data_IF_535750826293
#
_entry.id   IF_535750826293
#
_cell.length_a   1.000
_cell.length_b   1.000
_cell.length_c   1.000
_cell.angle_alpha   90.00
_cell.angle_beta   90.00
_cell.angle_gamma   90.00
#
_symmetry.space_group_name_H-M   'P 1'
#
loop_
_entity.id
_entity.type
_entity.pdbx_description
1 polymer ?
#
# COMPACT_ATOMS: atom_id res chain seq x y z
N UNK A 1 -4.11 -52.58 -46.12
CA UNK A 1 -3.00 -52.21 -45.05
C UNK A 1 -2.72 -51.08 -45.91
N UNK A 2 -2.61 -50.03 -45.08
CA UNK A 2 -3.22 -49.35 -43.86
C UNK A 2 -2.69 -47.61 -43.92
N UNK A 3 -3.57 -47.25 -44.48
CA UNK A 3 -3.87 -45.64 -44.27
C UNK A 3 -3.37 -45.03 -42.35
N UNK A 4 -2.74 -44.28 -42.25
CA UNK A 4 -1.97 -43.85 -41.12
C UNK A 4 -2.81 -42.59 -41.08
N UNK A 5 -4.02 -42.68 -39.86
CA UNK A 5 -4.42 -41.85 -39.47
C UNK A 5 -3.97 -40.95 -38.36
N UNK A 6 -3.59 -39.59 -39.33
CA UNK A 6 -3.13 -38.30 -38.61
C UNK A 6 -4.56 -37.71 -37.83
N UNK A 7 -4.11 -37.80 -36.31
CA UNK A 7 -4.58 -37.08 -35.27
C UNK A 7 -4.24 -36.86 -34.12
N UNK A 8 -3.45 -35.66 -34.08
CA UNK A 8 -2.74 -35.09 -33.14
C UNK A 8 -3.62 -34.38 -31.88
N UNK A 9 -3.66 -34.25 -30.84
CA UNK A 9 -4.41 -34.01 -29.37
C UNK A 9 -4.44 -32.05 -29.83
N UNK A 10 -5.70 -31.98 -29.47
CA UNK A 10 -6.35 -30.77 -30.04
C UNK A 10 -5.87 -29.23 -28.86
N UNK A 11 -5.05 -28.45 -29.19
CA UNK A 11 -4.60 -27.69 -28.23
C UNK A 11 -5.41 -26.02 -28.11
N UNK A 12 -6.12 -26.96 -26.97
CA UNK A 12 -7.55 -25.99 -26.17
C UNK A 12 -7.18 -25.30 -25.30
N UNK A 13 -5.81 -26.02 -24.28
CA UNK A 13 -5.44 -25.76 -22.85
C UNK A 13 -4.73 -24.17 -22.98
N UNK A 14 -4.13 -23.82 -23.65
CA UNK A 14 -2.66 -23.02 -23.89
C UNK A 14 -3.34 -21.63 -23.59
N UNK A 15 -4.86 -21.00 -24.51
CA UNK A 15 -5.33 -19.47 -24.34
C UNK A 15 -6.21 -19.57 -23.48
N UNK A 16 -6.72 -20.67 -22.42
CA UNK A 16 -7.81 -20.14 -21.35
C UNK A 16 -7.00 -20.37 -20.44
N UNK A 17 -5.85 -21.30 -20.09
CA UNK A 17 -4.43 -21.08 -19.23
C UNK A 17 -3.82 -19.60 -18.77
N UNK A 18 -4.02 -18.92 -20.01
CA UNK A 18 -3.33 -17.51 -20.31
C UNK A 18 -4.10 -16.72 -19.78
N UNK A 19 -5.31 -16.81 -20.39
CA UNK A 19 -6.17 -15.62 -20.18
C UNK A 19 -6.85 -15.77 -17.89
N UNK A 20 -6.19 -17.06 -17.41
CA UNK A 20 -6.77 -17.01 -16.12
C UNK A 20 -5.96 -16.40 -15.21
N UNK A 21 -4.43 -16.50 -15.88
CA UNK A 21 -3.56 -15.91 -15.07
C UNK A 21 -3.50 -14.60 -14.98
N UNK A 22 -3.95 -13.95 -16.22
CA UNK A 22 -3.81 -12.63 -17.13
C UNK A 22 -5.01 -11.98 -15.88
N UNK A 23 -6.11 -12.72 -15.99
CA UNK A 23 -7.09 -12.54 -14.74
C UNK A 23 -6.73 -11.65 -13.52
N UNK A 24 -6.07 -12.90 -13.20
CA UNK A 24 -5.53 -12.93 -11.82
C UNK A 24 -4.81 -11.44 -11.37
N UNK A 25 -3.29 -11.46 -12.15
CA UNK A 25 -2.88 -10.52 -12.50
C UNK A 25 -3.03 -9.04 -12.66
N UNK A 26 -4.37 -8.94 -13.72
CA UNK A 26 -5.28 -7.66 -13.46
C UNK A 26 -5.72 -7.26 -12.01
N UNK A 27 -6.62 -8.53 -11.29
CA UNK A 27 -6.66 -8.37 -9.77
C UNK A 27 -5.67 -7.95 -8.89
N UNK A 28 -4.50 -8.92 -8.71
CA UNK A 28 -3.55 -7.72 -8.13
C UNK A 28 -3.42 -6.69 -8.41
N UNK A 29 -2.97 -6.47 -9.43
CA UNK A 29 -2.60 -4.40 -9.92
C UNK A 29 -3.93 -4.02 -9.32
N UNK A 30 -5.26 -4.22 -9.36
CA UNK A 30 -6.46 -3.04 -9.11
C UNK A 30 -6.16 -4.02 -7.38
N UNK A 31 -5.60 -4.16 -6.54
CA UNK A 31 -4.93 -3.82 -5.20
C UNK A 31 -3.88 -3.26 -4.77
N UNK A 32 -2.92 -3.50 -5.78
CA UNK A 32 -1.68 -2.95 -5.90
C UNK A 32 -1.84 -1.24 -5.87
N UNK A 33 -3.07 -0.88 -6.88
CA UNK A 33 -3.18 0.56 -6.81
C UNK A 33 -4.12 1.08 -5.63
N UNK A 34 -5.07 0.42 -5.36
CA UNK A 34 -5.94 0.98 -4.13
C UNK A 34 -4.72 0.80 -3.17
N UNK A 35 -3.68 -0.15 -2.73
CA UNK A 35 -2.80 0.01 -1.65
C UNK A 35 -1.76 1.53 -2.10
N UNK A 36 -1.02 2.20 -3.32
CA UNK A 36 -0.92 2.81 -3.39
C UNK A 36 -1.67 4.16 -3.24
N UNK A 37 -2.92 4.16 -3.47
CA UNK A 37 -3.38 5.19 -3.82
C UNK A 37 -4.57 5.38 -2.13
N UNK A 38 -4.45 4.68 -1.70
CA UNK A 38 -4.93 4.76 -0.14
C UNK A 38 -6.37 4.72 0.03
N UNK A 39 -6.68 4.21 -1.25
CA UNK A 39 -8.75 3.74 -1.61
C UNK A 39 -8.72 2.85 -0.59
N UNK A 40 -10.30 2.66 -0.95
CA UNK A 40 -11.01 1.46 -0.07
C UNK A 40 -11.65 0.88 -0.62
N UNK A 41 -11.76 -0.46 -0.08
CA UNK A 41 -11.78 -1.69 -0.56
C UNK A 41 -13.67 -1.33 -1.41
N UNK A 42 -13.62 -2.18 -2.64
CA UNK A 42 -14.80 -2.48 -2.75
C UNK A 42 -15.86 -2.50 -1.97
N UNK A 43 -17.21 -1.52 -1.95
CA UNK A 43 -18.26 -1.52 -1.37
C UNK A 43 -19.12 -3.35 -1.46
N UNK A 44 -18.96 -3.95 -2.35
CA UNK A 44 -19.72 -4.73 -2.06
C UNK A 44 -18.81 -6.44 -1.60
N UNK A 45 -17.74 -5.97 -1.09
CA UNK A 45 -17.18 -6.52 0.18
C UNK A 45 -17.64 -6.63 1.86
N UNK A 46 -18.60 -5.29 1.82
CA UNK A 46 -19.11 -4.41 3.33
C UNK A 46 -17.77 -4.98 3.82
N UNK A 47 -16.73 -4.41 3.85
CA UNK A 47 -15.78 -4.22 4.86
C UNK A 47 -15.84 -3.03 5.80
N UNK A 48 -16.92 -1.99 5.28
CA UNK A 48 -16.86 -0.30 5.74
C UNK A 48 -15.62 0.86 5.00
N UNK A 49 -14.91 0.61 5.74
CA UNK A 49 -13.66 1.98 5.00
C UNK A 49 -12.32 1.55 5.12
N UNK A 50 -12.47 0.34 5.27
CA UNK A 50 -11.29 -0.65 5.09
C UNK A 50 -10.56 -0.21 3.62
N UNK A 51 -8.87 -0.57 4.14
CA UNK A 51 -8.45 -0.15 2.73
C UNK A 51 -7.29 -1.90 3.00
N UNK A 52 -6.69 -1.99 1.59
CA UNK A 52 -5.85 -3.05 0.74
C UNK A 52 -4.15 -2.19 1.96
N UNK A 53 -3.64 -3.00 2.35
CA UNK A 53 -2.65 -3.20 2.89
C UNK A 53 -1.13 -3.62 2.55
N UNK A 54 -1.32 -5.00 2.27
CA UNK A 54 -0.52 -5.61 1.44
C UNK A 54 -1.21 -6.69 0.85
N UNK A 55 -0.77 -7.12 -0.38
CA UNK A 55 -1.15 -8.26 -1.38
C UNK A 55 -0.17 -9.50 -1.61
N UNK A 56 -0.69 -10.75 -1.45
CA UNK A 56 0.11 -11.83 -1.31
C UNK A 56 -0.41 -12.85 -2.67
N UNK A 57 0.43 -13.61 -3.37
CA UNK A 57 -0.26 -14.59 -4.79
C UNK A 57 0.47 -15.66 -4.39
N UNK A 58 -0.41 -16.57 -5.09
CA UNK A 58 0.09 -18.07 -5.03
C UNK A 58 0.50 -18.95 -3.53
N UNK A 59 -0.25 -18.36 -2.33
CA UNK A 59 -0.46 -18.76 -1.19
C UNK A 59 -0.43 -19.85 -0.59
N UNK A 60 0.36 -20.10 0.39
CA UNK A 60 -0.24 -21.41 0.79
C UNK A 60 -1.69 -21.79 1.76
N UNK A 61 -1.91 -20.84 1.92
CA UNK A 61 -3.59 -20.77 2.11
C UNK A 61 -4.70 -21.74 1.16
N UNK A 62 -5.71 -22.28 1.66
CA UNK A 62 -6.40 -23.31 0.75
C UNK A 62 -7.19 -22.34 -0.14
N UNK A 63 -7.40 -21.19 -0.10
CA UNK A 63 -7.73 -20.37 -1.16
C UNK A 63 -6.38 -19.51 -1.52
N UNK A 64 -5.91 -19.88 -2.30
CA UNK A 64 -4.47 -20.17 -3.18
C UNK A 64 -3.78 -18.64 -3.80
N UNK A 65 -5.08 -18.34 -4.54
CA UNK A 65 -4.70 -17.32 -5.93
C UNK A 65 -4.28 -16.12 -5.54
N UNK A 66 -5.09 -15.10 -4.67
CA UNK A 66 -4.42 -13.93 -3.52
C UNK A 66 -4.94 -14.01 -2.47
N UNK A 67 -4.54 -13.39 -1.60
CA UNK A 67 -4.62 -13.09 -0.10
C UNK A 67 -4.35 -11.32 0.25
N UNK A 68 -5.23 -10.98 0.31
CA UNK A 68 -4.71 -9.25 0.91
C UNK A 68 -5.06 -9.14 2.61
N UNK A 69 -4.55 -8.20 3.07
CA UNK A 69 -4.93 -8.06 4.65
C UNK A 69 -5.12 -6.08 3.82
N UNK A 70 -5.49 -6.30 5.33
CA UNK A 70 -6.89 -4.96 5.05
C UNK A 70 -6.34 -3.87 6.68
N UNK A 71 -6.89 -2.91 6.56
CA UNK A 71 -6.92 -1.83 7.50
C UNK A 71 -7.40 -2.18 9.00
N UNK A 72 -8.41 -3.10 8.61
CA UNK A 72 -8.76 -3.74 9.86
C UNK A 72 -9.11 -4.65 10.38
N UNK A 73 -7.73 -5.27 10.20
CA UNK A 73 -7.18 -6.28 11.18
C UNK A 73 -7.75 -8.10 10.50
N UNK A 74 -8.22 -7.54 9.33
CA UNK A 74 -9.08 -9.07 8.83
C UNK A 74 -8.09 -9.07 7.28
N UNK A 75 -8.85 -10.48 6.81
CA UNK A 75 -7.95 -10.64 5.39
C UNK A 75 -9.32 -11.14 4.64
N UNK A 76 -8.88 -10.92 3.06
CA UNK A 76 -9.68 -11.32 2.37
C UNK A 76 -8.90 -12.28 1.29
N UNK A 77 -9.33 -13.71 1.45
CA UNK A 77 -8.70 -14.66 0.55
C UNK A 77 -9.88 -15.02 -0.58
N UNK A 78 -9.00 -14.96 -2.07
CA UNK A 78 -9.45 -14.53 -3.65
C UNK A 78 -9.09 -15.59 -4.07
N UNK A 79 -10.20 -16.34 -4.70
CA UNK A 79 -10.07 -17.25 -5.69
C UNK A 79 -10.59 -16.48 -6.92
N UNK A 80 -9.55 -16.77 -8.08
CA UNK A 80 -9.94 -15.97 -9.25
C UNK A 80 -10.49 -16.94 -10.40
N UNK A 81 -11.32 -16.58 -11.58
CA UNK A 81 -11.82 -17.38 -11.96
C UNK A 81 -12.54 -16.70 -13.35
N UNK A 82 -11.87 -16.17 -14.60
CA UNK A 82 -12.20 -15.06 -15.82
C UNK A 82 -13.85 -15.39 -15.82
N UNK A 83 -14.34 -17.11 -15.81
CA UNK A 83 -15.68 -17.64 -15.82
C UNK A 83 -15.67 -18.76 -15.23
N UNK A 84 -17.04 -19.19 -14.86
CA UNK A 84 -17.30 -20.87 -14.63
C UNK A 84 -18.67 -20.56 -15.07
N UNK A 85 -19.35 -22.15 -14.36
CA UNK A 85 -20.88 -21.87 -14.48
C UNK A 85 -21.03 -22.85 -12.97
N UNK A 86 -22.23 -22.29 -12.72
CA UNK A 86 -22.83 -22.73 -11.42
C UNK A 86 -23.48 -24.52 -11.50
N UNK A 87 -22.48 -25.09 -10.72
CA UNK A 87 -22.75 -26.55 -10.72
C UNK A 87 -22.34 -27.01 -9.36
N UNK A 88 -23.02 -28.47 -8.82
CA UNK A 88 -22.42 -29.01 -7.69
C UNK A 88 -21.89 -30.18 -8.41
N UNK A 89 -21.70 -30.47 -9.56
CA UNK A 89 -20.39 -31.39 -9.86
C UNK A 89 -18.86 -31.36 -9.08
N UNK A 90 -18.68 -32.27 -8.49
CA UNK A 90 -17.68 -32.54 -7.69
C UNK A 90 -15.96 -31.87 -8.67
N UNK A 91 -16.38 -32.10 -9.90
CA UNK A 91 -14.84 -31.94 -10.95
C UNK A 91 -15.34 -30.61 -11.85
N UNK A 92 -16.41 -29.64 -11.36
CA UNK A 92 -16.51 -28.85 -11.71
C UNK A 92 -15.82 -27.60 -11.22
N UNK A 93 -15.57 -26.34 -11.32
CA UNK A 93 -14.60 -25.21 -11.39
C UNK A 93 -15.63 -24.82 -9.80
N UNK A 94 -16.59 -24.51 -9.99
CA UNK A 94 -17.28 -23.62 -9.13
C UNK A 94 -17.52 -24.70 -7.45
N UNK A 95 -17.70 -26.13 -7.38
CA UNK A 95 -17.73 -26.79 -6.71
C UNK A 95 -16.03 -26.65 -6.20
N UNK A 96 -15.35 -27.02 -6.81
CA UNK A 96 -13.66 -26.81 -6.37
C UNK A 96 -13.43 -25.32 -5.69
N UNK A 97 -13.50 -23.86 -5.87
CA UNK A 97 -13.79 -23.36 -5.28
C UNK A 97 -14.52 -23.22 -3.82
N UNK A 98 -15.55 -23.82 -4.02
CA UNK A 98 -16.50 -24.17 -2.66
C UNK A 98 -15.47 -24.91 -1.86
N UNK A 99 -15.30 -26.10 -2.29
CA UNK A 99 -14.17 -26.58 -1.55
C UNK A 99 -13.36 -26.19 -0.81
N UNK A 100 -12.39 -25.33 -1.78
CA UNK A 100 -11.39 -24.54 -1.00
C UNK A 100 -11.72 -23.82 -0.25
N UNK A 101 -13.06 -22.54 0.04
CA UNK A 101 -13.55 -22.04 0.87
C UNK A 101 -13.55 -22.89 2.11
N UNK A 102 -14.61 -24.16 2.21
CA UNK A 102 -14.54 -24.75 3.21
C UNK A 102 -13.23 -25.87 4.52
N UNK A 103 -11.98 -26.07 3.21
CA UNK A 103 -10.98 -25.92 3.73
C UNK A 103 -10.43 -24.90 3.97
N UNK A 104 -10.27 -23.31 4.10
CA UNK A 104 -10.49 -22.30 4.48
C UNK A 104 -10.73 -22.18 5.74
N UNK A 105 -11.85 -22.15 5.84
CA UNK A 105 -12.57 -22.54 7.09
C UNK A 105 -12.01 -22.73 8.20
N UNK A 106 -11.81 -24.25 7.77
CA UNK A 106 -11.51 -25.40 8.92
C UNK A 106 -10.11 -25.18 9.25
N UNK A 107 -9.09 -24.68 7.81
CA UNK A 107 -7.72 -24.33 8.41
C UNK A 107 -7.49 -22.71 9.65
N UNK A 108 -8.61 -22.10 9.42
CA UNK A 108 -8.87 -21.01 10.07
C UNK A 108 -9.41 -21.47 11.63
N UNK A 109 -10.66 -22.09 11.47
CA UNK A 109 -10.87 -22.62 12.81
C UNK A 109 -10.05 -23.23 14.34
N UNK A 110 -9.02 -23.66 13.14
CA UNK A 110 -8.23 -24.85 13.86
C UNK A 110 -6.61 -23.95 13.95
N UNK A 111 -6.79 -22.89 13.93
CA UNK A 111 -5.73 -22.40 13.49
C UNK A 111 -5.12 -21.05 14.69
N UNK A 112 -4.13 -21.05 14.90
CA UNK A 112 -3.53 -20.11 16.05
C UNK A 112 -3.25 -18.66 15.65
N UNK A 113 -3.56 -18.19 14.55
CA UNK A 113 -2.92 -16.63 14.23
C UNK A 113 -1.07 -17.18 13.67
N UNK A 114 -0.63 -18.07 13.95
CA UNK A 114 0.76 -18.03 13.45
C UNK A 114 1.20 -17.62 11.95
N UNK A 115 0.37 -17.44 11.05
CA UNK A 115 0.40 -16.95 9.92
C UNK A 115 -0.29 -15.53 9.46
N UNK A 116 -0.82 -14.58 10.48
CA UNK A 116 -2.17 -14.33 10.66
C UNK A 116 -3.28 -14.27 10.31
N UNK A 117 -3.50 -15.44 9.01
CA UNK A 117 -4.68 -15.85 8.24
C UNK A 117 -5.12 -17.11 8.66
N UNK A 118 -4.12 -17.48 9.53
CA UNK A 118 -4.83 -19.22 9.99
C UNK A 118 -5.08 -19.21 11.31
N UNK A 119 -6.44 -18.09 11.56
CA UNK A 119 -7.26 -18.12 13.18
C UNK A 119 -8.59 -18.04 12.72
N UNK A 120 -9.77 -18.07 13.50
CA UNK A 120 -11.09 -18.10 13.36
C UNK A 120 -11.57 -17.06 12.48
N UNK A 121 -12.08 -17.19 11.36
CA UNK A 121 -12.82 -16.08 10.15
C UNK A 121 -13.74 -15.29 11.01
N UNK A 122 -13.51 -13.75 11.17
CA UNK A 122 -14.70 -13.00 11.73
C UNK A 122 -15.33 -12.83 10.23
N UNK A 123 -16.52 -12.83 9.98
CA UNK A 123 -17.40 -12.09 9.21
C UNK A 123 -17.80 -10.40 9.28
N UNK A 124 -17.16 -9.56 10.23
CA UNK A 124 -17.12 -8.16 10.39
C UNK A 124 -15.68 -7.99 9.08
N UNK A 125 -15.00 -8.65 9.27
CA UNK A 125 -13.26 -7.81 8.87
C UNK A 125 -12.87 -8.69 7.40
N UNK A 126 -13.19 -10.45 8.02
CA UNK A 126 -12.54 -10.92 6.66
C UNK A 126 -13.50 -11.48 5.69
N UNK A 127 -13.08 -11.70 4.40
CA UNK A 127 -13.67 -12.43 3.13
C UNK A 127 -13.41 -13.65 2.31
N UNK A 128 -14.35 -14.32 1.77
CA UNK A 128 -13.58 -15.60 0.82
C UNK A 128 -14.76 -14.94 -0.27
N UNK A 129 -13.66 -14.78 -1.08
CA UNK A 129 -14.04 -13.99 -2.27
C UNK A 129 -14.03 -15.08 -3.72
N UNK A 130 -15.01 -14.95 -4.49
CA UNK A 130 -14.72 -15.64 -5.73
C UNK A 130 -14.78 -14.62 -6.91
N UNK A 131 -14.03 -14.23 -7.48
CA UNK A 131 -13.46 -12.94 -8.19
C UNK A 131 -14.03 -13.45 -9.47
N UNK A 132 -14.67 -12.73 -9.99
CA UNK A 132 -14.91 -13.33 -11.76
C UNK A 132 -15.35 -12.28 -12.89
N UNK A 133 -15.00 -12.10 -14.06
CA UNK A 133 -14.77 -11.15 -15.26
C UNK A 133 -16.55 -11.42 -15.03
N UNK A 134 -16.70 -9.77 -16.23
CA UNK A 134 -18.26 -9.61 -16.83
C UNK A 134 -18.39 -10.74 -17.33
N UNK A 135 -17.62 -11.83 -18.08
CA UNK A 135 -18.16 -13.33 -18.69
C UNK A 135 -18.57 -13.87 -18.32
N UNK A 136 -18.24 -14.16 -16.42
CA UNK A 136 -19.68 -15.01 -16.20
C UNK A 136 -20.60 -14.95 -16.30
N UNK A 137 -21.76 -16.03 -16.25
CA UNK A 137 -23.14 -16.04 -16.28
C UNK A 137 -23.71 -15.15 -15.35
N UNK A 138 -24.94 -15.24 -15.60
CA UNK A 138 -26.20 -14.07 -14.51
C UNK A 138 -26.15 -15.13 -13.07
N UNK A 139 -26.05 -16.27 -13.28
CA UNK A 139 -26.24 -17.92 -12.10
C UNK A 139 -25.59 -17.05 -11.05
N UNK A 140 -24.01 -16.89 -11.96
CA UNK A 140 -23.21 -16.59 -10.80
C UNK A 140 -22.66 -15.20 -10.18
N UNK A 141 -22.96 -13.85 -11.51
CA UNK A 141 -22.61 -12.88 -11.24
C UNK A 141 -23.88 -12.34 -10.78
N UNK A 142 -25.14 -12.55 -10.56
CA UNK A 142 -26.67 -11.76 -10.05
C UNK A 142 -27.00 -12.72 -9.09
N UNK A 143 -27.47 -13.71 -9.66
CA UNK A 143 -28.52 -14.65 -9.05
C UNK A 143 -27.76 -15.75 -7.79
N UNK A 144 -26.41 -15.73 -7.32
CA UNK A 144 -25.69 -16.30 -6.40
C UNK A 144 -25.67 -15.39 -4.73
N UNK A 145 -24.91 -13.92 -5.57
CA UNK A 145 -24.84 -12.76 -4.61
C UNK A 145 -26.27 -12.22 -4.34
N UNK A 146 -27.22 -12.10 -4.85
CA UNK A 146 -28.67 -11.87 -4.52
C UNK A 146 -28.76 -13.00 -3.16
N UNK A 147 -28.53 -14.29 -3.92
CA UNK A 147 -29.51 -15.41 -2.74
C UNK A 147 -28.51 -15.24 -1.44
N UNK A 148 -27.56 -14.90 -1.52
CA UNK A 148 -26.39 -14.93 0.31
C UNK A 148 -26.04 -13.63 0.96
N UNK A 149 -26.29 -12.66 -0.16
CA UNK A 149 -27.29 -11.65 0.84
C UNK A 149 -28.78 -11.62 1.47
N UNK A 150 -29.61 -11.87 0.30
CA UNK A 150 -30.90 -12.40 1.01
C UNK A 150 -30.57 -13.29 2.68
N UNK A 151 -30.43 -14.20 2.34
CA UNK A 151 -29.76 -15.39 3.47
C UNK A 151 -29.14 -15.07 4.49
N UNK A 152 -28.09 -14.31 4.07
CA UNK A 152 -27.35 -13.68 5.65
C UNK A 152 -28.10 -12.58 6.22
N UNK A 153 -29.01 -11.97 5.78
CA UNK A 153 -30.19 -11.30 6.66
C UNK A 153 -31.00 -11.76 8.09
N UNK A 154 -31.27 -11.44 9.11
CA UNK A 154 -32.03 -11.60 10.46
C UNK A 154 -32.78 -12.60 9.81
N UNK A 155 -33.85 -12.08 9.13
CA UNK A 155 -34.96 -12.54 8.51
C UNK A 155 -35.11 -12.24 6.67
N UNK A 156 -34.59 -13.89 6.34
CA UNK A 156 -34.56 -13.80 4.70
C UNK A 156 -35.28 -13.49 3.93
N UNK A 157 -35.45 -11.84 3.11
CA UNK A 157 -36.36 -12.26 1.74
C UNK A 157 -36.59 -13.81 1.49
N UNK A 158 -38.16 -13.24 0.60
CA UNK A 158 -38.27 -14.22 -0.45
C UNK A 158 -37.18 -14.64 -1.87
N UNK A 159 -36.51 -15.28 -2.10
CA UNK A 159 -35.60 -15.66 -2.97
C UNK A 159 -36.89 -15.71 -4.37
N UNK A 160 -36.35 -15.93 -5.39
CA UNK A 160 -36.73 -15.87 -6.53
C UNK A 160 -36.51 -17.35 -6.99
N UNK A 161 -37.08 -18.05 -7.81
CA UNK A 161 -36.93 -19.45 -8.40
C UNK A 161 -35.24 -19.52 -8.55
N UNK A 162 -34.24 -18.66 -9.51
CA UNK A 162 -33.22 -18.88 -9.85
C UNK A 162 -32.57 -18.15 -8.98
N UNK A 163 -32.42 -17.45 -7.71
CA UNK A 163 -31.43 -17.00 -6.59
C UNK A 163 -32.00 -18.81 -6.05
N UNK A 164 -33.42 -19.03 -5.38
CA UNK A 164 -33.60 -20.15 -4.99
C UNK A 164 -32.24 -21.55 -5.04
N UNK A 165 -32.83 -21.70 -6.63
CA UNK A 165 -31.48 -22.92 -6.98
C UNK A 165 -30.11 -22.76 -7.39
N UNK A 166 -29.67 -21.36 -6.65
CA UNK A 166 -28.07 -20.62 -6.91
C UNK A 166 -27.58 -20.88 -5.39
N UNK A 167 -28.90 -20.84 -4.46
CA UNK A 167 -28.54 -21.26 -2.88
C UNK A 167 -28.30 -22.93 -2.88
N UNK A 168 -29.38 -22.79 -2.92
CA UNK A 168 -29.14 -24.90 -3.40
C UNK A 168 -27.73 -25.43 -3.89
N UNK A 169 -27.48 -25.31 -4.90
CA UNK A 169 -26.42 -25.31 -5.51
C UNK A 169 -25.49 -25.34 -4.75
N UNK A 170 -25.16 -23.80 -3.83
CA UNK A 170 -23.88 -23.65 -3.33
C UNK A 170 -24.27 -24.30 -1.65
N UNK A 171 -25.20 -24.44 -1.18
CA UNK A 171 -25.34 -24.93 -0.02
C UNK A 171 -25.26 -26.81 -0.36
N UNK A 172 -25.34 -27.27 -1.65
CA UNK A 172 -24.86 -28.82 -1.83
C UNK A 172 -23.78 -28.86 -1.51
N UNK A 173 -23.03 -28.38 -2.51
CA UNK A 173 -21.85 -27.91 -2.31
C UNK A 173 -20.29 -27.83 -1.19
N UNK A 174 -21.06 -26.89 -0.55
CA UNK A 174 -20.84 -27.07 1.34
C UNK A 174 -20.51 -28.07 1.21
N UNK A 175 -22.21 -28.81 1.52
CA UNK A 175 -22.23 -30.28 2.44
C UNK A 175 -21.18 -31.24 1.89
N UNK A 176 -21.77 -31.18 0.46
CA UNK A 176 -20.15 -32.46 0.00
C UNK A 176 -19.07 -31.96 0.11
N UNK A 177 -18.49 -31.39 0.12
CA UNK A 177 -17.20 -30.67 0.66
C UNK A 177 -16.90 -30.68 1.71
N UNK A 178 -18.12 -30.57 2.97
CA UNK A 178 -17.78 -30.51 3.81
C UNK A 178 -17.47 -32.32 4.55
N UNK A 179 -18.19 -33.43 3.99
CA UNK A 179 -17.98 -34.61 3.89
C UNK A 179 -16.72 -35.12 3.36
N UNK A 180 -16.82 -34.57 2.33
CA UNK A 180 -15.10 -35.21 1.82
C UNK A 180 -13.85 -34.80 2.31
N UNK A 181 -13.74 -33.79 3.33
CA UNK A 181 -12.62 -33.02 4.02
C UNK A 181 -12.53 -33.58 5.31
N UNK A 182 -13.66 -33.81 6.55
CA UNK A 182 -13.60 -34.33 7.34
C UNK A 182 -14.88 -35.49 8.04
N UNK A 183 -14.90 -36.38 8.82
CA UNK A 183 -15.49 -36.84 9.88
C UNK A 183 -16.75 -36.10 10.59
N UNK A 184 -16.16 -34.76 11.25
CA UNK A 184 -16.70 -34.42 12.26
C UNK A 184 -18.67 -33.95 11.55
N UNK A 185 -19.68 -33.67 12.24
CA UNK A 185 -20.58 -33.32 11.65
C UNK A 185 -20.58 -31.84 11.56
N UNK A 186 -21.42 -31.38 10.14
CA UNK A 186 -21.60 -30.25 10.04
C UNK A 186 -22.30 -29.26 10.85
N UNK A 187 -21.37 -28.42 11.29
CA UNK A 187 -22.52 -27.48 12.22
C UNK A 187 -23.41 -26.72 11.32
N UNK A 188 -24.44 -26.28 11.93
CA UNK A 188 -25.71 -26.54 12.10
C UNK A 188 -26.08 -24.51 11.55
N UNK A 189 -24.44 -23.87 11.99
CA UNK A 189 -24.56 -22.53 11.49
C UNK A 189 -23.72 -22.11 10.32
N UNK A 190 -23.17 -23.07 9.86
CA UNK A 190 -22.29 -23.08 8.62
C UNK A 190 -22.56 -22.21 7.49
N UNK A 191 -23.58 -22.85 6.85
CA UNK A 191 -23.69 -21.86 5.82
C UNK A 191 -24.23 -20.52 5.91
N UNK A 192 -25.01 -20.36 6.99
CA UNK A 192 -25.18 -19.17 7.32
C UNK A 192 -24.03 -18.13 7.54
N UNK A 193 -22.74 -18.79 8.05
CA UNK A 193 -21.76 -17.87 8.16
C UNK A 193 -21.08 -17.94 6.10
N UNK A 194 -20.70 -18.95 5.85
CA UNK A 194 -20.61 -19.14 4.54
C UNK A 194 -20.79 -17.89 4.25
N UNK A 195 -22.42 -17.34 4.01
CA UNK A 195 -23.24 -16.37 3.36
C UNK A 195 -22.82 -15.26 3.84
N UNK A 196 -22.42 -15.04 5.05
CA UNK A 196 -21.96 -13.76 5.76
C UNK A 196 -20.06 -13.31 5.00
N UNK A 197 -19.33 -14.58 5.30
CA UNK A 197 -18.26 -14.56 4.32
C UNK A 197 -17.81 -14.71 3.32
N UNK A 198 -18.71 -15.03 2.25
CA UNK A 198 -18.21 -15.40 1.21
C UNK A 198 -18.98 -13.73 0.24
N UNK A 199 -18.14 -13.96 -1.05
CA UNK A 199 -18.72 -12.71 -1.64
C UNK A 199 -17.93 -12.98 -3.24
N UNK A 200 -19.22 -12.94 -4.30
CA UNK A 200 -18.93 -12.57 -5.93
C UNK A 200 -18.76 -11.35 -6.12
N UNK A 201 -17.11 -11.63 -6.12
CA UNK A 201 -16.52 -10.08 -6.90
C UNK A 201 -16.65 -10.15 -8.58
N UNK A 202 -17.58 -9.44 -8.49
CA UNK A 202 -17.71 -9.03 -10.67
C UNK A 202 -16.53 -7.68 -10.87
N UNK A 203 -15.52 -8.31 -11.20
CA UNK A 203 -14.57 -7.33 -11.68
C UNK A 203 -14.69 -7.09 -13.78
N UNK A 204 -14.51 -6.13 -13.55
CA UNK A 204 -14.63 -5.37 -15.23
C UNK A 204 -13.00 -4.92 -15.43
N UNK A 205 -12.76 -5.87 -16.18
CA UNK A 205 -11.04 -6.05 -16.49
C UNK A 205 -10.81 -4.24 -17.67
N UNK A 206 -11.95 -4.54 -18.42
CA UNK A 206 -12.18 -4.18 -19.62
C UNK A 206 -12.20 -2.65 -19.32
N UNK A 207 -13.20 -2.03 -18.24
CA UNK A 207 -13.30 -0.58 -17.59
C UNK A 207 -13.24 -0.97 -16.19
N UNK A 208 -11.87 -1.22 -15.58
CA UNK A 208 -11.60 -1.19 -14.25
C UNK A 208 -11.04 0.18 -14.20
N UNK A 209 -11.39 1.08 -15.10
CA UNK A 209 -10.85 2.68 -15.14
C UNK A 209 -12.01 3.28 -14.02
N UNK A 210 -12.95 3.08 -13.51
CA UNK A 210 -13.78 4.51 -12.72
C UNK A 210 -13.49 4.74 -11.45
N UNK A 211 -13.58 4.07 -10.23
CA UNK A 211 -13.06 5.21 -8.79
C UNK A 211 -11.62 5.09 -9.00
N UNK A 212 -11.26 3.87 -8.75
CA UNK A 212 -9.57 3.04 -8.89
C UNK A 212 -8.57 4.36 -9.32
N UNK A 213 -9.06 4.32 -10.85
CA UNK A 213 -8.00 4.57 -11.73
C UNK A 213 -7.51 6.06 -11.89
N UNK A 214 -9.10 7.09 -11.44
CA UNK A 214 -9.22 8.53 -10.98
C UNK A 214 -8.22 8.49 -9.31
N UNK A 215 -8.86 7.69 -8.63
CA UNK A 215 -7.54 7.57 -7.32
C UNK A 215 -5.81 7.50 -7.57
N UNK A 216 -5.61 6.57 -8.41
CA UNK A 216 -4.58 6.44 -8.41
C UNK A 216 -3.83 7.38 -9.41
N UNK A 217 -4.68 7.96 -10.32
CA UNK A 217 -4.08 9.41 -11.41
C UNK A 217 -4.06 10.04 -10.41
N UNK A 218 -4.68 10.23 -9.40
CA UNK A 218 -4.60 11.60 -8.13
C UNK A 218 -3.15 11.27 -7.49
N UNK A 219 -2.74 9.87 -6.98
CA UNK A 219 -1.57 9.85 -6.43
C UNK A 219 -0.28 9.87 -7.59
N UNK A 220 -0.30 9.77 -8.42
CA UNK A 220 0.77 10.49 -9.26
C UNK A 220 1.20 11.86 -9.81
N UNK A 221 2.52 11.59 -10.00
CA UNK A 221 3.12 12.68 -10.60
C UNK A 221 2.19 12.95 -11.74
N UNK A 222 2.70 14.83 -12.32
CA UNK A 222 1.82 15.22 -13.24
C UNK A 222 1.68 14.75 -14.62
N UNK A 223 2.95 14.47 -14.65
CA UNK A 223 3.36 13.38 -16.11
C UNK A 223 3.45 12.31 -16.45
N UNK A 224 2.56 11.38 -14.88
CA UNK A 224 2.33 9.69 -14.78
C UNK A 224 1.08 9.56 -15.82
N UNK A 225 0.95 8.54 -16.54
CA UNK A 225 -0.09 7.68 -17.28
C UNK A 225 -1.10 6.85 -16.36
N UNK A 226 -2.05 7.00 -15.68
CA UNK A 226 -2.49 5.71 -14.78
C UNK A 226 -2.53 4.47 -15.40
N UNK A 227 -3.53 4.53 -17.19
CA UNK A 227 -3.29 3.43 -17.55
C UNK A 227 -1.71 2.61 -17.68
N UNK A 228 -0.94 3.11 -18.35
CA UNK A 228 0.85 2.61 -18.33
C UNK A 228 1.11 2.28 -16.53
N UNK A 229 0.94 2.88 -15.43
CA UNK A 229 1.10 2.42 -14.15
C UNK A 229 -0.05 1.30 -13.87
N UNK A 230 -1.40 1.24 -14.36
CA UNK A 230 -1.85 -0.30 -14.39
C UNK A 230 -1.04 -1.36 -14.78
N UNK A 231 -0.94 -1.27 -15.93
CA UNK A 231 -0.10 -2.23 -16.70
C UNK A 231 1.23 -2.58 -16.12
N UNK A 232 2.42 -1.86 -15.98
CA UNK A 232 3.25 -1.82 -15.37
C UNK A 232 2.95 -2.51 -14.01
N UNK A 233 1.75 -2.44 -12.62
CA UNK A 233 1.13 -3.46 -11.82
C UNK A 233 0.81 -5.02 -12.21
N UNK A 234 0.17 -4.86 -13.17
CA UNK A 234 -0.04 -6.15 -13.73
C UNK A 234 1.42 -7.00 -14.00
N UNK A 235 2.48 -6.71 -14.67
CA UNK A 235 3.77 -7.01 -14.79
C UNK A 235 4.31 -7.36 -13.63
N UNK A 236 4.51 -6.39 -13.01
CA UNK A 236 4.83 -6.91 -11.26
C UNK A 236 4.37 -7.58 -10.48
N UNK A 237 2.92 -7.74 -10.72
CA UNK A 237 2.14 -9.14 -10.27
C UNK A 237 2.46 -10.11 -11.07
N UNK A 238 2.55 -10.31 -12.00
CA UNK A 238 2.86 -11.32 -12.98
C UNK A 238 3.92 -11.83 -12.33
N UNK A 239 5.33 -11.00 -12.01
CA UNK A 239 6.15 -11.53 -11.52
C UNK A 239 6.26 -12.71 -10.14
N UNK A 240 5.26 -11.43 -9.19
CA UNK A 240 4.93 -11.82 -7.81
C UNK A 240 4.39 -13.35 -7.84
N UNK A 241 3.77 -13.43 -8.40
CA UNK A 241 2.65 -14.76 -8.98
C UNK A 241 3.62 -15.67 -9.49
N UNK A 242 4.83 -15.53 -10.30
CA UNK A 242 6.11 -16.85 -10.61
C UNK A 242 6.57 -17.17 -9.05
N UNK A 243 6.58 -16.41 -8.58
CA UNK A 243 7.60 -16.53 -7.48
C UNK A 243 6.64 -16.83 -6.06
N UNK A 244 5.37 -16.94 -5.98
CA UNK A 244 4.47 -16.94 -4.67
C UNK A 244 4.65 -16.11 -3.71
N UNK A 245 5.17 -14.20 -4.31
CA UNK A 245 5.62 -13.07 -3.66
C UNK A 245 3.97 -12.41 -3.22
N UNK A 246 4.57 -11.30 -2.72
CA UNK A 246 3.50 -10.01 -2.70
C UNK A 246 4.09 -8.62 -2.39
N UNK A 247 3.78 -7.99 -2.07
CA UNK A 247 3.74 -5.96 -2.31
C UNK A 247 2.85 -5.44 -0.58
N UNK A 248 3.35 -4.63 0.08
CA UNK A 248 2.97 -3.77 0.46
C UNK A 248 3.04 -2.27 -0.38
N UNK A 249 2.72 -0.88 0.45
CA UNK A 249 3.00 0.18 -0.51
C UNK A 249 4.38 0.37 -0.41
N UNK A 250 5.44 0.11 0.12
CA UNK A 250 6.97 0.15 0.13
C UNK A 250 7.33 -0.49 -1.09
N UNK A 251 6.93 -1.97 -1.08
CA UNK A 251 7.46 -2.13 -2.50
C UNK A 251 6.74 -2.08 -3.10
N UNK A 252 5.78 -1.77 -3.39
CA UNK A 252 5.12 -1.37 -5.01
C UNK A 252 5.47 0.09 -5.23
N UNK A 253 5.71 1.26 -4.47
CA UNK A 253 6.47 2.50 -4.92
C UNK A 253 8.12 2.13 -5.16
N UNK A 254 8.47 1.37 -4.62
CA UNK A 254 10.25 1.09 -4.92
C UNK A 254 9.79 0.45 -6.32
N UNK A 255 9.18 -0.36 -6.54
CA UNK A 255 8.80 -1.58 -7.90
C UNK A 255 8.43 -0.46 -9.24
N UNK A 256 7.88 0.45 -8.60
CA UNK A 256 7.64 2.08 -9.52
C UNK A 256 8.52 3.03 -10.25
N UNK A 257 9.25 3.04 -8.72
CA UNK A 257 10.11 4.40 -8.90
C UNK A 257 11.67 3.22 -9.94
N UNK A 258 11.83 2.20 -9.33
CA UNK A 258 12.39 0.94 -10.41
C UNK A 258 12.61 1.58 -11.79
N UNK A 259 10.95 1.49 -12.36
CA UNK A 259 10.57 1.90 -13.21
C UNK A 259 10.75 3.20 -13.99
N UNK A 260 10.88 3.69 -13.15
CA UNK A 260 11.52 5.39 -13.44
C UNK A 260 9.92 6.47 -13.58
N UNK A 261 8.61 5.67 -12.82
CA UNK A 261 7.60 6.59 -12.34
C UNK A 261 7.93 7.24 -11.61
N UNK A 262 7.71 8.51 -11.59
CA UNK A 262 7.42 9.73 -10.19
C UNK A 262 5.98 9.30 -9.93
N UNK A 263 6.44 8.87 -8.55
CA UNK A 263 5.11 9.02 -7.56
C UNK A 263 5.20 11.11 -6.44
N UNK A 264 3.79 11.02 -6.17
CA UNK A 264 3.54 11.50 -5.10
C UNK A 264 3.95 11.54 -4.20
N UNK A 265 3.89 12.26 -3.01
CA UNK A 265 3.48 11.87 -1.51
C UNK A 265 2.63 11.09 -1.47
N UNK A 266 2.33 10.06 -0.35
CA UNK A 266 1.13 9.38 -0.01
C UNK A 266 0.35 10.64 0.82
N UNK A 267 -0.91 10.28 0.13
CA UNK A 267 -2.26 11.23 0.31
C UNK A 267 -1.86 11.40 1.61
N UNK A 268 -2.37 10.29 2.53
CA UNK A 268 -1.91 9.98 4.02
C UNK A 268 -1.26 11.58 4.66
N UNK A 269 -0.03 11.88 4.23
CA UNK A 269 1.17 12.45 4.50
C UNK A 269 1.42 13.80 3.61
N UNK A 270 0.29 13.65 3.03
CA UNK A 270 0.49 15.21 2.11
C UNK A 270 0.55 16.26 2.77
N UNK A 271 -0.62 16.35 3.74
CA UNK A 271 -1.04 17.74 4.54
C UNK A 271 0.36 18.13 5.17
N UNK A 272 1.11 16.99 5.72
CA UNK A 272 2.08 16.82 7.16
C UNK A 272 3.38 17.12 6.36
N UNK A 273 3.80 16.43 5.25
CA UNK A 273 4.63 17.36 3.99
C UNK A 273 5.06 18.47 3.60
N UNK A 274 3.62 19.38 3.33
CA UNK A 274 2.81 20.64 3.12
C UNK A 274 3.45 21.04 4.31
N UNK A 275 3.06 20.75 5.46
CA UNK A 275 3.49 21.66 6.73
C UNK A 275 5.29 21.93 6.91
N UNK A 276 5.71 20.38 7.09
CA UNK A 276 7.09 20.38 7.27
C UNK A 276 7.94 21.50 5.76
N UNK A 277 7.58 20.95 4.99
CA UNK A 277 8.20 22.65 3.70
C UNK A 277 7.73 23.14 4.11
N UNK A 278 6.55 24.04 4.47
CA UNK A 278 6.34 25.47 5.31
C UNK A 278 7.02 25.90 6.55
N UNK A 279 7.05 24.98 7.52
CA UNK A 279 8.00 25.06 8.77
C UNK A 279 9.29 25.19 8.48
N UNK A 280 9.90 24.58 7.41
CA UNK A 280 11.35 24.44 6.96
C UNK A 280 11.76 26.27 6.31
N UNK A 281 10.78 26.49 5.44
CA UNK A 281 10.91 27.48 4.55
C UNK A 281 11.29 28.61 5.96
N UNK A 282 10.04 28.89 7.11
CA UNK A 282 9.75 30.08 8.33
C UNK A 282 11.31 29.59 8.57
N UNK A 283 11.94 28.94 8.92
CA UNK A 283 13.00 28.73 9.35
C UNK A 283 14.32 29.53 8.52
N UNK A 284 14.55 29.21 7.62
CA UNK A 284 15.30 29.48 6.83
C UNK A 284 15.19 30.88 6.59
N UNK A 285 13.99 31.22 6.20
CA UNK A 285 13.88 32.83 6.40
C UNK A 285 14.15 33.86 7.52
N UNK A 286 13.82 33.24 8.34
CA UNK A 286 14.60 33.31 9.65
C UNK A 286 15.74 33.61 9.86
N UNK A 287 16.45 32.31 9.69
CA UNK A 287 18.25 32.37 9.58
C UNK A 287 18.77 33.36 8.59
N UNK A 288 17.74 33.36 7.28
CA UNK A 288 18.21 34.80 6.50
C UNK A 288 18.42 36.04 7.31
N UNK A 289 17.57 36.24 7.58
CA UNK A 289 18.04 37.92 8.75
C UNK A 289 19.06 37.93 9.25
N UNK A 290 19.88 37.37 9.41
CA UNK A 290 21.28 36.77 10.08
C UNK A 290 22.15 37.08 9.25
N UNK A 291 21.85 36.91 7.91
CA UNK A 291 23.00 36.95 7.48
C UNK A 291 23.20 38.17 6.26
N UNK A 292 22.57 39.00 6.20
CA UNK A 292 22.03 39.91 5.39
C UNK A 292 22.53 41.29 6.59
N UNK A 293 23.48 42.02 6.17
CA UNK A 293 23.60 43.39 7.05
C UNK A 293 22.94 44.65 5.79
N UNK A 294 21.92 44.79 6.38
CA UNK A 294 21.20 46.72 5.78
C UNK A 294 22.36 47.55 5.86
N UNK A 295 22.70 47.45 4.37
CA UNK A 295 23.62 48.70 3.77
C UNK A 295 22.67 49.88 3.96
N UNK A 296 24.11 50.94 4.33
CA UNK A 296 22.86 52.18 4.14
C UNK A 296 22.74 52.86 2.33
N UNK A 297 23.14 51.63 1.38
CA UNK A 297 22.23 52.16 0.33
C UNK A 297 21.08 51.34 0.26
N UNK A 298 20.51 50.60 1.20
CA UNK A 298 19.40 49.69 1.19
C UNK A 298 19.23 48.93 0.07
N UNK A 299 20.35 47.96 -0.55
CA UNK A 299 20.65 46.68 -0.96
C UNK A 299 20.88 45.81 0.13
N UNK A 300 20.37 44.78 0.24
CA UNK A 300 21.23 43.29 1.28
C UNK A 300 22.40 43.40 0.90
N UNK A 301 23.62 43.17 1.19
CA UNK A 301 24.65 42.47 1.38
C UNK A 301 24.63 41.16 1.63
N UNK A 302 24.82 39.96 1.12
CA UNK A 302 24.79 38.74 1.92
C UNK A 302 26.18 37.96 1.69
N UNK A 303 26.74 38.15 3.15
CA UNK A 303 27.94 37.50 3.13
C UNK A 303 28.63 35.99 2.72
N UNK A 304 29.06 35.72 1.57
CA UNK A 304 29.59 35.01 0.69
C UNK A 304 30.69 34.64 1.54
N UNK A 305 30.74 33.35 2.29
CA UNK A 305 32.29 32.77 2.86
C UNK A 305 33.28 31.86 2.10
N UNK A 306 34.38 31.48 2.35
CA UNK A 306 35.32 30.60 1.52
C UNK A 306 34.70 29.09 1.35
N UNK A 307 34.25 29.42 3.16
CA UNK A 307 34.37 27.77 3.40
C UNK A 307 32.68 26.97 2.66
N UNK A 308 32.18 27.70 1.72
CA UNK A 308 30.97 27.50 1.55
C UNK A 308 30.97 26.32 0.29
N UNK A 309 32.28 26.24 -0.60
CA UNK A 309 32.06 25.75 -1.82
C UNK A 309 32.41 24.28 -1.30
N UNK A 310 33.70 24.32 -0.23
CA UNK A 310 34.10 23.23 0.75
C UNK A 310 33.18 21.84 0.97
N UNK A 311 32.25 23.24 1.90
CA UNK A 311 30.66 22.24 2.08
C UNK A 311 30.05 21.83 1.63
N UNK A 312 29.65 22.51 0.48
CA UNK A 312 28.83 21.71 -0.99
C UNK A 312 29.67 20.81 -1.54
N UNK A 313 30.87 20.63 -1.88
CA UNK A 313 31.72 19.18 -2.04
C UNK A 313 31.61 18.13 -1.08
N UNK A 314 31.60 18.41 -0.04
CA UNK A 314 32.03 17.31 1.53
C UNK A 314 30.55 16.81 1.98
N UNK A 315 29.43 17.42 1.42
CA UNK A 315 27.68 16.80 1.64
C UNK A 315 27.31 15.76 0.41
N UNK A 316 28.18 16.28 -0.53
CA UNK A 316 28.03 14.97 -1.99
C UNK A 316 28.21 13.63 -1.20
N UNK A 317 29.98 13.40 -0.74
CA UNK A 317 30.34 12.45 0.03
C UNK A 317 29.90 11.51 1.44
N UNK A 318 28.81 12.11 1.96
CA UNK A 318 27.67 11.82 2.70
C UNK A 318 27.11 12.91 3.66
N UNK A 319 26.96 12.16 5.51
CA UNK A 319 26.68 13.38 6.22
C UNK A 319 27.93 13.82 7.13
N UNK A 320 27.62 15.40 7.18
CA UNK A 320 28.70 16.63 7.88
C UNK A 320 28.14 16.98 9.24
N UNK A 321 28.73 17.23 9.22
CA UNK A 321 28.67 17.77 10.84
C UNK A 321 30.08 19.29 10.98
N UNK A 322 29.09 20.20 10.98
CA UNK A 322 30.10 21.76 10.96
C UNK A 322 30.52 21.91 12.48
N UNK A 323 31.62 21.61 13.03
CA UNK A 323 32.09 22.57 14.11
C UNK A 323 33.57 24.12 13.84
N UNK A 324 33.04 24.78 14.79
CA UNK A 324 33.61 26.01 14.63
C UNK A 324 33.21 27.07 15.67
N UNK A 325 33.94 27.91 16.31
CA UNK A 325 33.71 29.15 17.09
C UNK A 325 32.32 29.57 17.52
N UNK A 326 32.15 30.11 18.69
CA UNK A 326 31.08 31.13 18.50
C UNK A 326 30.73 31.80 17.75
N UNK A 327 29.95 32.20 16.78
CA UNK A 327 29.58 33.29 15.91
C UNK A 327 30.97 33.36 14.83
N UNK A 328 31.29 31.93 14.23
CA UNK A 328 31.97 32.10 13.41
C UNK A 328 31.34 32.00 11.56
N UNK A 329 29.91 31.62 12.19
CA UNK A 329 29.01 31.89 10.99
C UNK A 329 28.47 30.46 11.01
N UNK A 330 28.29 29.70 11.65
CA UNK A 330 28.14 28.32 11.43
C UNK A 330 26.57 27.87 10.31
N UNK A 331 25.30 28.58 11.26
CA UNK A 331 23.99 28.36 11.16
C UNK A 331 24.02 29.62 9.37
N UNK A 332 25.01 30.15 9.02
CA UNK A 332 24.98 31.08 7.71
C UNK A 332 25.76 30.20 6.52
N UNK A 333 26.48 29.34 7.19
CA UNK A 333 27.28 28.05 6.02
C UNK A 333 25.78 27.52 5.80
N UNK A 334 25.17 26.42 6.80
CA UNK A 334 24.00 25.46 6.22
C UNK A 334 22.80 26.39 5.41
N UNK A 335 22.58 27.40 6.37
CA UNK A 335 21.01 28.11 5.22
C UNK A 335 21.74 28.05 3.71
N UNK A 336 23.10 29.06 3.61
CA UNK A 336 23.30 29.36 2.13
C UNK A 336 23.53 27.78 1.79
N UNK A 337 23.87 27.02 2.11
CA UNK A 337 24.09 25.18 1.84
C UNK A 337 22.32 24.53 1.54
N UNK A 338 21.53 24.97 2.29
CA UNK A 338 20.02 24.88 1.99
C UNK A 338 19.20 25.72 1.34
N UNK A 339 19.56 27.15 0.81
CA UNK A 339 19.26 27.06 -0.33
C UNK A 339 19.70 26.53 -1.54
N UNK A 340 21.43 26.78 -2.00
CA UNK A 340 21.73 25.86 -2.91
C UNK A 340 21.19 24.85 -2.93
N UNK A 341 20.95 23.62 -2.54
CA UNK A 341 20.29 22.56 -2.80
C UNK A 341 18.83 23.02 -2.83
N UNK A 342 18.01 23.86 -2.59
CA UNK A 342 16.65 24.32 -2.62
C UNK A 342 16.88 24.69 -4.52
N UNK A 343 17.47 25.54 -5.13
CA UNK A 343 17.58 26.29 -6.18
C UNK A 343 17.78 25.09 -7.27
N UNK A 344 18.37 23.69 -6.93
CA UNK A 344 18.69 22.57 -7.53
C UNK A 344 17.33 22.01 -7.48
N UNK A 345 16.27 21.85 -6.83
CA UNK A 345 15.01 21.65 -6.78
C UNK A 345 15.03 19.93 -5.75
N UNK A 346 16.13 20.00 -5.12
CA UNK A 346 16.09 19.52 -4.10
C UNK A 346 15.29 19.50 -3.06
N UNK A 347 14.41 18.52 -2.03
CA UNK A 347 13.80 18.79 -1.08
C UNK A 347 14.72 19.03 0.39
N UNK A 348 14.79 20.12 0.80
CA UNK A 348 15.60 20.11 2.06
C UNK A 348 14.00 20.58 3.50
N UNK A 349 14.49 19.77 4.44
CA UNK A 349 13.96 20.02 5.71
C UNK A 349 15.28 20.67 6.64
N UNK A 350 14.85 21.97 6.81
CA UNK A 350 15.51 22.63 7.84
C UNK A 350 14.79 22.72 9.20
N UNK A 351 15.76 22.60 10.51
CA UNK A 351 15.20 22.33 11.57
C UNK A 351 16.12 23.54 12.50
N UNK A 352 15.72 24.19 13.35
CA UNK A 352 16.87 25.48 14.01
C UNK A 352 16.18 24.91 15.65
N UNK A 353 17.24 24.02 16.36
CA UNK A 353 16.97 23.53 17.49
C UNK A 353 16.78 24.23 18.70
N UNK A 354 17.57 25.25 18.41
CA UNK A 354 17.22 26.77 19.37
C UNK A 354 16.08 27.22 19.67
N UNK A 355 15.09 27.23 18.95
CA UNK A 355 13.66 27.17 18.81
C UNK A 355 12.71 26.63 19.10
N UNK A 356 12.94 24.57 19.81
CA UNK A 356 12.11 24.49 20.08
C UNK A 356 12.14 23.93 21.75
N UNK A 357 11.35 24.16 22.53
CA UNK A 357 10.84 23.94 23.98
C UNK A 357 10.77 22.37 24.22
N UNK A 358 10.90 21.82 23.97
CA UNK A 358 10.48 20.22 23.12
C UNK A 358 11.11 19.17 24.11
N UNK A 359 10.33 18.24 24.79
CA UNK A 359 11.19 16.75 25.33
C UNK A 359 10.49 15.44 24.51
N UNK A 360 9.93 15.25 24.14
CA UNK A 360 9.92 14.21 23.08
C UNK A 360 9.62 14.64 21.72
N UNK A 361 10.02 13.09 20.69
CA UNK A 361 9.60 13.87 19.50
C UNK A 361 7.93 13.77 19.15
N UNK A 362 7.37 13.58 19.82
CA UNK A 362 5.74 13.78 19.60
C UNK A 362 5.33 15.28 20.16
N UNK A 363 6.30 15.78 21.17
CA UNK A 363 6.26 17.23 21.36
C UNK A 363 6.91 18.29 20.33
N UNK A 364 7.46 17.70 19.36
CA UNK A 364 8.02 18.34 18.19
C UNK A 364 7.03 17.90 17.29
N UNK A 365 6.44 16.81 16.58
CA UNK A 365 5.34 16.91 16.21
C UNK A 365 4.55 17.95 16.12
N UNK A 366 3.68 17.85 17.66
CA UNK A 366 2.41 18.91 18.01
C UNK A 366 3.62 20.18 17.89
N UNK A 367 4.79 20.47 18.05
CA UNK A 367 5.23 21.79 17.99
C UNK A 367 5.00 22.16 16.08
N UNK A 368 5.31 21.14 15.33
CA UNK A 368 5.46 21.45 14.03
C UNK A 368 3.89 22.00 13.15
N UNK A 369 2.67 20.89 14.18
CA UNK A 369 1.40 20.76 14.02
C UNK A 369 1.44 19.65 12.79
N UNK A 370 1.82 18.73 13.31
CA UNK A 370 1.63 17.78 12.59
C UNK A 370 0.61 16.92 13.01
N UNK A 371 -0.13 16.40 11.92
CA UNK A 371 -1.33 14.85 12.06
C UNK A 371 -0.61 13.79 12.52
N UNK A 372 0.53 13.52 12.20
CA UNK A 372 0.92 12.23 12.11
C UNK A 372 2.46 12.49 12.68
N UNK A 373 3.37 11.01 13.31
CA UNK A 373 4.57 11.35 13.57
C UNK A 373 5.77 11.80 13.38
N UNK A 374 6.73 12.79 13.89
CA UNK A 374 7.39 13.08 12.52
C UNK A 374 8.42 12.57 11.93
N UNK A 375 8.72 11.26 12.63
CA UNK A 375 9.10 9.93 11.73
C UNK A 375 8.56 9.30 10.45
N UNK A 376 7.10 8.82 11.06
CA UNK A 376 6.48 8.28 9.71
C UNK A 376 6.16 9.40 8.97
N UNK A 377 6.43 10.51 8.92
CA UNK A 377 5.90 11.31 7.97
C UNK A 377 7.37 11.70 7.08
N UNK A 378 8.71 11.66 7.49
CA UNK A 378 9.86 11.68 7.21
C UNK A 378 10.07 10.40 6.21
N UNK A 379 9.89 9.28 6.69
CA UNK A 379 10.13 7.95 6.53
C UNK A 379 9.12 7.73 4.99
N UNK A 380 7.60 8.08 5.14
CA UNK A 380 6.99 8.52 3.92
C UNK A 380 7.05 9.72 2.84
N UNK A 381 7.87 10.03 2.91
CA UNK A 381 8.58 11.69 2.09
C UNK A 381 9.40 10.90 0.80
N UNK A 382 8.47 11.07 -0.08
CA UNK A 382 8.49 10.42 -1.89
C UNK A 382 9.14 12.09 -2.30
N UNK A 383 9.74 11.68 -3.51
CA UNK A 383 10.54 12.49 -4.25
C UNK A 383 11.42 12.05 -5.40
N UNK A 384 11.66 13.10 -6.82
CA UNK A 384 12.32 12.76 -7.69
C UNK A 384 13.91 12.17 -7.23
N UNK A 385 14.46 13.04 -6.62
CA UNK A 385 15.99 13.42 -5.73
C UNK A 385 15.84 13.19 -4.42
N UNK A 386 17.18 12.78 -3.92
CA UNK A 386 17.43 12.31 -2.59
C UNK A 386 17.51 13.83 -1.75
N UNK A 387 16.49 14.00 -0.48
CA UNK A 387 16.48 14.81 0.29
C UNK A 387 17.60 15.38 1.27
N UNK A 388 17.24 16.39 1.73
CA UNK A 388 18.57 16.87 3.09
C UNK A 388 17.66 16.91 4.52
N UNK A 389 18.19 16.66 5.13
CA UNK A 389 17.75 17.10 6.69
C UNK A 389 18.80 17.98 7.21
N UNK A 390 18.81 19.05 7.69
CA UNK A 390 19.42 20.60 7.83
C UNK A 390 19.19 20.30 9.34
N UNK A 391 19.96 20.12 10.65
CA UNK A 391 19.69 20.86 11.58
C UNK A 391 20.56 21.97 12.45
N UNK A 392 20.44 22.97 12.65
CA UNK A 392 20.49 24.22 12.85
C UNK A 392 21.39 23.94 14.41
N UNK A 393 21.76 24.73 15.34
CA UNK A 393 21.91 24.82 16.35
C UNK A 393 22.45 23.62 17.41
N UNK A 394 22.52 22.61 16.79
CA UNK A 394 22.64 21.09 18.36
C UNK A 394 23.35 21.17 19.28
N UNK A 395 24.14 22.42 19.10
CA UNK A 395 24.75 22.16 20.49
C UNK A 395 23.88 23.18 21.73
N UNK A 396 22.79 23.72 21.39
CA UNK A 396 21.87 24.30 22.18
C UNK A 396 20.75 23.08 23.06
N UNK A 397 20.92 21.90 22.37
CA UNK A 397 20.95 20.85 23.15
C UNK A 397 21.21 20.30 24.44
N UNK A 398 22.59 20.36 24.41
CA UNK A 398 23.79 19.93 25.13
C UNK A 398 23.46 19.52 26.56
N UNK A 399 23.01 18.58 27.02
CA UNK A 399 22.76 18.09 28.49
C UNK A 399 21.82 18.67 28.61
N UNK A 400 20.72 19.09 28.12
CA UNK A 400 18.93 19.29 28.12
C UNK A 400 18.42 18.33 27.76
N UNK A 401 17.04 19.01 27.69
CA UNK A 401 15.87 18.00 27.46
C UNK A 401 15.57 17.41 26.13
N UNK A 402 16.26 18.91 25.39
CA UNK A 402 16.12 18.41 23.81
C UNK A 402 17.21 17.53 23.39
N UNK A 403 18.10 17.03 23.67
CA UNK A 403 18.96 16.03 23.27
C UNK A 403 18.27 14.79 23.22
N UNK A 404 17.06 14.69 23.94
CA UNK A 404 16.04 13.26 24.20
C UNK A 404 15.51 13.46 22.87
N UNK A 405 15.59 14.03 22.30
CA UNK A 405 14.54 14.62 21.14
C UNK A 405 15.46 14.24 19.38
N UNK A 406 16.26 15.16 19.55
CA UNK A 406 17.46 15.25 18.44
C UNK A 406 18.44 14.07 18.38
N UNK A 407 19.24 13.65 19.30
CA UNK A 407 19.52 12.71 18.96
C UNK A 407 18.55 11.64 18.60
N UNK A 408 17.89 10.90 19.10
CA UNK A 408 17.14 9.97 18.31
C UNK A 408 16.39 10.18 16.78
N UNK A 409 15.98 11.58 17.07
CA UNK A 409 15.90 11.62 15.59
C UNK A 409 17.07 11.30 14.61
N UNK A 410 18.24 12.12 14.82
CA UNK A 410 19.31 11.59 13.90
C UNK A 410 19.57 10.24 13.89
N UNK A 411 19.44 9.59 14.86
CA UNK A 411 20.00 8.30 14.63
C UNK A 411 18.89 7.64 14.35
N UNK A 412 17.52 7.66 13.86
CA UNK A 412 16.54 7.12 13.58
C UNK A 412 16.69 7.23 11.61
N UNK A 413 16.81 8.59 11.52
CA UNK A 413 17.20 8.91 9.73
C UNK A 413 18.03 8.38 9.63
N UNK A 414 19.27 8.59 10.07
CA UNK A 414 20.87 7.64 9.30
C UNK A 414 20.88 6.24 9.52
N UNK A 415 19.59 5.66 10.33
CA UNK A 415 19.78 4.14 10.04
C UNK A 415 18.40 3.59 8.98
N UNK A 416 17.63 4.85 8.26
CA UNK A 416 17.06 4.59 7.04
C UNK A 416 17.86 4.36 5.96
N UNK A 417 17.61 3.54 5.05
CA UNK A 417 18.30 3.59 3.56
C UNK A 417 17.16 4.63 3.00
N UNK A 418 16.48 5.20 3.57
CA UNK A 418 15.29 6.18 3.11
C UNK A 418 15.69 7.28 1.86
N UNK A 419 14.95 8.25 1.93
CA UNK A 419 14.92 9.27 1.10
C UNK A 419 16.02 10.86 1.38
N UNK A 420 15.53 11.01 3.01
CA UNK A 420 16.51 11.53 3.60
C UNK A 420 18.08 10.93 3.97
N UNK A 421 18.26 11.01 2.77
CA UNK A 421 20.22 9.77 3.52
C UNK A 421 21.23 11.16 3.93
N UNK A 422 20.91 12.07 3.29
CA UNK A 422 21.88 13.13 3.42
C UNK A 422 21.58 13.99 4.49
N UNK A 423 22.69 14.47 5.51
CA UNK A 423 22.62 15.13 6.72
C UNK A 423 23.38 15.98 6.75
N UNK A 424 23.40 17.44 7.66
CA UNK A 424 24.05 18.12 7.53
C UNK A 424 23.81 19.30 8.83
N UNK A 425 25.19 19.12 10.25
CA UNK A 425 24.48 19.45 11.47
C UNK A 425 25.13 20.47 11.35
N UNK A 426 25.33 21.25 12.77
CA UNK A 426 26.23 22.25 13.46
C UNK A 426 26.25 22.36 14.48
N UNK A 427 27.07 22.12 15.20
CA UNK A 427 27.19 22.46 16.71
C UNK A 427 28.30 23.72 17.13
#
# INVERSE_FOLDING_TARGET
MSDINLNGPANGGGAATSSGILFQQQLGAHFAAQILSGSRLDARLGLGEASPVWVRFETEAPVDDILVATSADGFIAIQAKTTLSLSDDEKSPFYRTVEQFVRQWLTCRDGNGSLEWNRPLDSDKDRLVLAVSTRAPASIREDLPAALSLFSQRSPGAMNQRQAKAFSIFEHCISAAWGNITSEPQPSHLVSEFCRLVVVLVVDIENMASPAYLQLAQSLARDSDATTVLSIFTEICGRMMSHRGGGDLSIFRNALAGKGIELAAPPRYKNDIARLQQHSQEIADSLNRYEAIESQSGQPVTLRRECQNEVEQAVQSGSLLIIGEPGAGKSGVLNALARSLRERGDDVLELAVDRYSVETLEGLSREIKLEHSLTDVLEAWDGPSQGWLIIDALDATRGGKGEAVFRPLIEQVLAWGGRLENHCFNT
#
